data_IF_859405858178
#
_entry.id   IF_859405858178
#
_cell.length_a   1.000
_cell.length_b   1.000
_cell.length_c   1.000
_cell.angle_alpha   90.00
_cell.angle_beta   90.00
_cell.angle_gamma   90.00
#
_symmetry.space_group_name_H-M   'P 1'
#
loop_
_entity.id
_entity.type
_entity.pdbx_description
1 polymer ?
#
# COMPACT_ATOMS: atom_id res chain seq x y z
N UNK A 1 14.98 20.05 13.69
CA UNK A 1 13.34 18.96 13.55
C UNK A 1 13.18 18.83 12.09
N UNK A 2 13.25 17.38 11.60
CA UNK A 2 12.36 17.38 10.03
C UNK A 2 10.68 16.71 10.50
N UNK A 3 10.14 17.72 10.44
CA UNK A 3 8.70 17.32 10.46
C UNK A 3 8.25 16.62 9.11
N UNK A 4 7.52 15.35 9.06
CA UNK A 4 6.78 15.12 7.78
C UNK A 4 5.62 14.71 8.56
N UNK A 5 4.27 15.48 7.58
CA UNK A 5 3.29 14.89 7.57
C UNK A 5 2.59 13.56 7.13
N UNK A 6 2.25 13.02 7.52
CA UNK A 6 1.64 11.71 7.14
C UNK A 6 -0.03 11.35 7.76
N UNK A 7 -0.72 10.68 6.54
CA UNK A 7 -2.23 10.75 6.23
C UNK A 7 -2.01 8.95 6.51
N UNK A 8 -3.38 9.06 6.91
CA UNK A 8 -4.21 7.28 7.43
C UNK A 8 -5.65 7.17 6.81
N UNK A 9 -5.89 6.16 6.21
CA UNK A 9 -6.93 5.73 5.57
C UNK A 9 -7.49 5.03 6.88
N UNK A 10 -8.90 4.79 6.98
CA UNK A 10 -9.28 3.95 8.24
C UNK A 10 -10.43 2.81 7.65
N UNK A 11 -10.91 2.06 8.07
CA UNK A 11 -11.78 1.33 7.78
C UNK A 11 -13.35 1.70 8.77
N UNK A 12 -14.61 1.38 8.20
CA UNK A 12 -15.76 1.62 9.24
C UNK A 12 -15.40 0.88 10.37
N UNK A 13 -16.15 2.41 11.44
CA UNK A 13 -15.78 2.40 12.91
C UNK A 13 -17.20 2.94 13.51
N UNK A 14 -17.87 2.65 14.76
CA UNK A 14 -18.57 3.54 15.22
C UNK A 14 -17.44 4.82 16.22
N UNK A 15 -16.76 4.78 16.10
CA UNK A 15 -15.91 6.24 16.48
C UNK A 15 -15.23 6.49 15.08
N UNK A 16 -15.94 7.80 15.28
CA UNK A 16 -15.05 8.68 14.05
C UNK A 16 -14.20 8.31 13.00
N UNK A 17 -14.64 7.60 12.24
CA UNK A 17 -14.35 7.04 10.53
C UNK A 17 -13.86 8.33 9.91
N UNK A 18 -12.96 7.90 9.46
CA UNK A 18 -12.36 8.84 8.61
C UNK A 18 -10.90 8.77 7.93
N UNK A 19 -10.20 9.51 7.34
CA UNK A 19 -8.97 10.11 6.77
C UNK A 19 -7.94 10.93 8.13
N UNK A 20 -7.32 10.81 8.75
CA UNK A 20 -6.16 11.24 9.45
C UNK A 20 -5.28 11.83 9.10
N UNK A 21 -4.68 12.76 9.45
CA UNK A 21 -3.46 13.63 9.31
C UNK A 21 -2.72 13.38 10.92
N UNK A 22 -1.24 13.69 10.54
CA UNK A 22 -0.72 13.56 11.43
C UNK A 22 0.78 13.78 11.30
N UNK A 23 1.49 14.39 12.17
CA UNK A 23 3.23 14.60 12.29
C UNK A 23 4.12 14.04 12.96
N UNK A 24 5.02 13.63 11.69
CA UNK A 24 5.91 12.73 12.64
C UNK A 24 7.36 13.42 12.52
N UNK A 25 7.99 13.22 13.64
CA UNK A 25 9.55 14.08 13.76
C UNK A 25 10.25 12.37 14.11
N UNK A 26 11.33 12.79 12.54
CA UNK A 26 12.20 11.91 11.65
C UNK A 26 13.40 11.13 12.67
N UNK A 27 14.06 12.80 13.56
CA UNK A 27 14.68 12.07 14.59
C UNK A 27 14.29 10.95 15.57
N UNK A 28 13.03 11.49 16.30
CA UNK A 28 12.74 10.60 17.42
C UNK A 28 12.25 9.91 17.81
N UNK A 29 11.42 9.88 15.89
CA UNK A 29 10.10 8.83 15.91
C UNK A 29 9.14 9.21 16.43
N UNK A 30 8.95 10.33 17.24
CA UNK A 30 7.76 11.09 17.81
C UNK A 30 6.33 11.07 17.20
N UNK A 31 5.13 10.62 17.55
CA UNK A 31 3.97 11.15 16.42
C UNK A 31 3.15 12.17 17.21
N UNK A 32 2.45 12.93 16.65
CA UNK A 32 1.24 13.80 17.28
C UNK A 32 0.25 13.27 17.35
N UNK A 33 -0.77 14.00 18.08
CA UNK A 33 -1.48 13.63 17.86
C UNK A 33 -2.63 13.61 16.86
N UNK A 34 -3.34 12.78 15.89
CA UNK A 34 -4.29 12.43 15.20
C UNK A 34 -5.05 13.56 15.05
N UNK A 35 -5.24 14.57 13.26
CA UNK A 35 -6.59 14.83 13.54
C UNK A 35 -7.25 14.48 12.33
N UNK A 36 -8.58 14.71 12.95
CA UNK A 36 -9.49 14.02 11.16
C UNK A 36 -9.74 15.37 10.55
N UNK A 37 -8.87 14.70 9.31
CA UNK A 37 -9.01 15.57 7.83
C UNK A 37 -10.58 15.53 7.23
N UNK A 38 -10.84 14.22 7.22
CA UNK A 38 -12.04 13.64 6.07
C UNK A 38 -12.81 12.94 6.88
N UNK A 39 -13.90 13.27 7.39
CA UNK A 39 -14.98 12.61 7.90
C UNK A 39 -16.00 11.61 6.83
N UNK A 40 -15.74 10.63 6.94
CA UNK A 40 -16.34 9.05 6.20
C UNK A 40 -16.09 8.10 6.59
N UNK A 41 -16.47 6.91 6.20
CA UNK A 41 -16.65 5.68 6.39
C UNK A 41 -15.50 4.93 5.51
N UNK A 42 -14.90 3.86 5.62
CA UNK A 42 -14.15 3.53 4.52
C UNK A 42 -13.05 4.00 3.92
N UNK A 43 -12.74 4.79 4.32
CA UNK A 43 -11.62 5.88 3.73
C UNK A 43 -10.13 5.24 3.20
N UNK A 44 -10.09 3.92 3.53
CA UNK A 44 -9.22 3.04 3.76
C UNK A 44 -7.62 2.86 2.98
N UNK A 45 -7.53 3.72 1.88
CA UNK A 45 -6.31 4.18 1.27
C UNK A 45 -5.94 5.64 1.13
N UNK A 46 -5.15 6.16 1.49
CA UNK A 46 -4.67 7.72 1.24
C UNK A 46 -3.44 7.48 0.22
N UNK A 47 -3.23 8.20 -0.50
CA UNK A 47 -2.25 8.67 -1.50
C UNK A 47 -1.80 10.47 -2.01
N UNK A 48 -0.82 10.62 -1.46
CA UNK A 48 -0.33 12.28 -1.41
C UNK A 48 0.56 12.37 -2.77
N UNK A 49 -0.03 13.52 -3.08
CA UNK A 49 1.41 14.20 -4.11
C UNK A 49 1.02 15.26 -4.56
N UNK A 50 2.24 16.38 -4.55
CA UNK A 50 2.09 17.98 -4.67
C UNK A 50 1.41 18.90 -4.60
N UNK A 51 0.70 18.12 -2.92
CA UNK A 51 -0.18 19.14 -2.03
C UNK A 51 -1.78 18.67 -1.96
N UNK A 52 -1.68 17.47 -3.25
CA UNK A 52 -3.09 16.81 -3.02
C UNK A 52 -2.94 15.48 -2.21
N UNK A 53 -4.51 15.10 -1.57
CA UNK A 53 -4.32 14.04 -0.80
C UNK A 53 -5.90 13.28 -1.16
N UNK A 54 -5.59 11.92 -2.06
CA UNK A 54 -7.13 11.40 -2.36
C UNK A 54 -7.29 10.84 -1.53
N UNK A 55 -8.17 9.83 -1.18
CA UNK A 55 -8.37 8.92 -0.58
C UNK A 55 -9.68 8.05 -1.07
N UNK A 56 -10.24 7.42 -0.24
CA UNK A 56 -11.69 6.57 -0.79
C UNK A 56 -12.69 7.44 -0.05
N UNK A 57 -14.18 7.38 -0.77
CA UNK A 57 -15.16 7.59 -0.14
C UNK A 57 -16.36 6.58 -0.30
N UNK A 58 -17.32 7.14 0.69
CA UNK A 58 -18.57 6.62 0.10
C UNK A 58 -19.59 7.57 0.60
N UNK A 59 -20.73 7.36 -0.19
CA UNK A 59 -21.92 7.87 0.06
C UNK A 59 -23.08 7.05 -0.15
N UNK A 60 -25.11 7.53 -0.08
CA UNK A 60 -25.92 7.00 -0.51
C UNK A 60 -25.80 6.78 -2.06
N UNK A 61 -25.04 7.56 -3.02
CA UNK A 61 -25.30 6.66 -4.27
C UNK A 61 -24.33 5.84 -4.62
N UNK A 62 -23.05 5.18 -3.63
CA UNK A 62 -22.30 4.51 -4.19
C UNK A 62 -20.78 4.83 -3.53
N UNK A 63 -19.74 4.34 -4.05
CA UNK A 63 -18.55 4.47 -3.71
C UNK A 63 -17.67 5.50 -4.56
N UNK A 64 -16.44 5.43 -4.36
CA UNK A 64 -15.49 6.51 -5.32
C UNK A 64 -14.23 6.83 -4.18
N UNK A 65 -13.74 8.44 -4.95
CA UNK A 65 -12.95 9.14 -4.62
C UNK A 65 -13.13 10.57 -4.00
N UNK A 66 -12.63 10.74 -2.90
CA UNK A 66 -12.65 12.21 -2.41
C UNK A 66 -11.09 12.98 -2.68
N UNK A 67 -10.92 14.07 -3.08
CA UNK A 67 -9.35 14.65 -3.34
C UNK A 67 -9.52 16.02 -2.67
N UNK A 68 -8.20 16.53 -1.74
CA UNK A 68 -8.08 17.20 -0.30
C UNK A 68 -7.38 17.82 -0.91
N UNK A 69 -7.06 19.28 -0.99
CA UNK A 69 -5.92 20.43 -0.41
C UNK A 69 -5.10 20.00 0.92
N UNK A 70 -4.19 19.26 0.28
CA UNK A 70 -3.52 18.96 1.89
C UNK A 70 -2.24 20.57 2.10
N UNK A 71 -2.26 20.88 0.92
CA UNK A 71 -1.05 22.41 1.25
C UNK A 71 -2.29 23.19 2.12
N UNK A 72 -3.12 23.64 1.94
CA UNK A 72 -4.31 24.19 2.72
C UNK A 72 -4.19 23.57 4.47
N UNK A 73 -4.56 25.04 5.42
CA UNK A 73 -4.96 24.24 6.40
C UNK A 73 -6.24 23.69 6.59
N UNK A 74 -6.27 22.33 7.42
CA UNK A 74 -7.75 21.78 7.65
C UNK A 74 -7.92 20.34 6.72
N UNK A 75 -6.93 20.51 5.31
CA UNK A 75 -6.75 19.49 3.93
C UNK A 75 -8.91 19.95 3.19
N UNK A 76 -9.04 20.79 2.85
CA UNK A 76 -10.32 21.15 2.63
C UNK A 76 -11.01 20.15 1.69
N UNK A 77 -12.20 19.62 1.31
CA UNK A 77 -12.23 19.04 0.49
C UNK A 77 -11.99 19.61 -0.85
N UNK A 78 -12.28 19.45 -1.98
CA UNK A 78 -11.91 19.88 -3.25
C UNK A 78 -13.05 19.11 -4.51
N UNK A 79 -13.13 18.00 -4.26
CA UNK A 79 -13.97 17.28 -5.23
C UNK A 79 -14.19 15.88 -4.53
N UNK A 80 -15.46 15.32 -4.92
CA UNK A 80 -15.57 13.93 -5.23
C UNK A 80 -15.98 13.28 -6.02
N UNK A 81 -15.80 12.33 -6.19
CA UNK A 81 -16.02 11.53 -7.62
C UNK A 81 -16.56 9.75 -7.14
N UNK A 82 -18.01 10.05 -7.63
CA UNK A 82 -18.44 8.57 -7.08
C UNK A 82 -19.27 7.82 -8.43
N UNK A 83 -18.57 6.56 -8.54
CA UNK A 83 -18.78 5.96 -10.03
C UNK A 83 -18.68 4.50 -10.36
N UNK A 84 -18.33 3.76 -8.02
CA UNK A 84 -17.98 2.31 -8.12
C UNK A 84 -19.19 2.52 -7.19
N UNK A 85 -19.25 0.28 -7.35
CA UNK A 85 -20.09 -0.09 -6.23
C UNK A 85 -19.85 -0.28 -4.71
N UNK A 86 -18.80 -0.59 -4.73
CA UNK A 86 -17.58 -1.09 -3.72
C UNK A 86 -16.34 -0.13 -3.25
N UNK A 87 -15.91 0.00 -2.52
CA UNK A 87 -14.79 0.94 -1.89
C UNK A 87 -13.57 0.66 -2.87
N UNK A 88 -12.84 1.15 -3.03
CA UNK A 88 -11.25 1.13 -3.68
C UNK A 88 -10.23 0.35 -2.37
N UNK A 89 -9.63 -0.09 -2.84
CA UNK A 89 -8.29 -1.17 -1.64
C UNK A 89 -6.62 -0.43 -1.87
N UNK A 90 -6.81 0.38 -2.97
CA UNK A 90 -5.44 1.07 -3.11
C UNK A 90 -5.18 2.06 -3.99
N UNK A 91 -4.49 3.03 -3.95
CA UNK A 91 -4.39 4.56 -4.16
C UNK A 91 -3.18 4.54 -4.37
N UNK A 92 -2.74 5.16 -5.61
CA UNK A 92 -1.14 5.68 -5.93
C UNK A 92 -1.29 7.16 -7.01
N UNK A 93 -0.32 7.64 -6.40
CA UNK A 93 0.17 8.55 -8.26
C UNK A 93 1.17 8.58 -8.82
N UNK A 94 1.22 8.70 -10.16
CA UNK A 94 2.14 8.32 -11.21
C UNK A 94 2.04 9.46 -11.79
N UNK A 95 2.99 10.18 -12.54
CA UNK A 95 2.77 10.91 -13.63
C UNK A 95 1.84 12.27 -14.02
N UNK A 96 1.23 12.57 -12.58
CA UNK A 96 0.01 13.55 -12.75
C UNK A 96 -0.81 13.04 -12.33
N UNK A 97 -1.19 11.37 -12.35
CA UNK A 97 -2.44 11.14 -12.44
C UNK A 97 -2.84 10.17 -10.84
N UNK A 98 -4.12 9.80 -10.94
CA UNK A 98 -4.10 9.06 -9.76
C UNK A 98 -4.91 8.20 -10.27
N UNK A 99 -4.26 7.04 -9.62
CA UNK A 99 -4.49 5.62 -9.85
C UNK A 99 -5.64 4.71 -8.83
N UNK A 100 -6.60 3.94 -8.66
CA UNK A 100 -7.17 3.61 -7.92
C UNK A 100 -7.28 1.91 -8.59
N UNK A 101 -7.41 0.80 -7.58
CA UNK A 101 -7.87 -0.03 -7.79
C UNK A 101 -8.96 -1.00 -6.50
N UNK A 102 -9.93 -1.57 -7.44
CA UNK A 102 -10.88 -2.09 -6.86
C UNK A 102 -10.99 -3.47 -6.67
N UNK A 103 -11.39 -3.69 -5.86
CA UNK A 103 -10.81 -5.52 -5.38
C UNK A 103 -12.40 -6.32 -5.80
N UNK A 104 -13.76 -5.59 -5.27
CA UNK A 104 -14.57 -6.41 -5.71
C UNK A 104 -15.64 -6.16 -7.22
N UNK A 105 -15.76 -4.27 -7.15
CA UNK A 105 -15.66 -4.16 -8.46
C UNK A 105 -14.83 -4.70 -9.76
N UNK A 106 -13.69 -4.86 -9.34
CA UNK A 106 -12.56 -5.53 -10.57
C UNK A 106 -12.01 -4.51 -11.28
N UNK A 107 -11.43 -3.74 -10.90
CA UNK A 107 -11.47 -2.16 -12.37
C UNK A 107 -10.26 -1.87 -11.43
N UNK A 108 -9.49 -1.04 -12.83
CA UNK A 108 -8.87 0.22 -12.15
C UNK A 108 -9.25 1.24 -13.06
N UNK A 109 -9.99 2.61 -11.85
CA UNK A 109 -10.05 3.50 -13.00
C UNK A 109 -8.55 5.06 -12.44
N UNK A 110 -8.41 5.94 -13.19
CA UNK A 110 -7.02 6.74 -13.99
C UNK A 110 -7.91 7.85 -13.64
N UNK A 111 -7.77 8.69 -13.21
CA UNK A 111 -7.88 10.24 -12.83
C UNK A 111 -6.76 10.94 -13.16
N UNK A 112 -7.50 12.52 -13.97
CA UNK A 112 -6.81 13.40 -13.95
C UNK A 112 -7.28 14.50 -12.68
N UNK A 113 -6.17 15.26 -11.72
CA UNK A 113 -6.88 16.28 -11.22
C UNK A 113 -7.33 17.58 -11.72
N UNK A 114 -7.94 17.74 -12.89
CA UNK A 114 -7.59 19.30 -13.66
C UNK A 114 -8.31 19.69 -12.84
N UNK A 115 -8.31 21.71 -12.44
CA UNK A 115 -8.63 22.61 -12.17
C UNK A 115 -9.18 22.33 -10.25
N UNK A 116 -8.40 21.35 -9.61
CA UNK A 116 -9.14 20.51 -8.53
C UNK A 116 -9.94 19.80 -8.65
N UNK A 117 -10.37 19.38 -9.62
CA UNK A 117 -11.63 17.74 -10.44
C UNK A 117 -10.91 17.06 -10.43
N UNK A 118 -11.74 15.63 -9.69
CA UNK A 118 -11.22 14.23 -10.34
C UNK A 118 -12.21 13.83 -11.90
N UNK A 119 -10.97 13.87 -13.05
CA UNK A 119 -11.87 13.59 -14.00
C UNK A 119 -11.41 12.37 -14.31
N UNK A 120 -12.58 11.28 -14.69
CA UNK A 120 -12.35 9.58 -15.11
C UNK A 120 -11.09 9.71 -16.80
N UNK A 121 -10.10 9.38 -16.86
CA UNK A 121 -9.55 8.97 -17.58
C UNK A 121 -9.67 7.83 -18.55
N UNK A 122 -9.32 7.11 -18.00
CA UNK A 122 -9.74 5.48 -17.90
C UNK A 122 -10.17 4.58 -17.27
N UNK A 123 -10.97 3.65 -17.54
CA UNK A 123 -11.48 2.32 -16.86
C UNK A 123 -10.19 1.05 -17.07
N UNK A 124 -9.95 0.20 -16.59
CA UNK A 124 -9.41 -0.71 -16.78
C UNK A 124 -9.99 -1.98 -15.96
N UNK A 125 -11.03 -2.24 -17.11
CA UNK A 125 -12.08 -4.15 -16.26
C UNK A 125 -11.22 -5.05 -16.83
N UNK A 126 -10.93 -5.29 -15.51
CA UNK A 126 -11.08 -7.18 -14.94
C UNK A 126 -11.25 -8.38 -15.02
N UNK A 127 -12.44 -7.33 -14.53
CA UNK A 127 -14.04 -8.52 -14.03
C UNK A 127 -14.43 -8.29 -12.64
N UNK A 128 -15.81 -8.76 -12.12
CA UNK A 128 -16.28 -8.51 -10.67
C UNK A 128 -15.69 -9.57 -10.22
N UNK A 129 -15.12 -9.50 -8.69
CA UNK A 129 -14.55 -9.90 -7.96
C UNK A 129 -13.23 -10.69 -8.03
N UNK A 130 -12.44 -9.68 -9.28
CA UNK A 130 -11.41 -10.06 -9.73
C UNK A 130 -10.47 -10.17 -8.59
N UNK A 131 -10.16 -8.96 -7.52
CA UNK A 131 -9.46 -9.29 -6.27
C UNK A 131 -8.53 -8.02 -6.80
N UNK A 132 -8.86 -6.91 -7.75
CA UNK A 132 -7.80 -6.09 -8.50
C UNK A 132 -7.02 -5.40 -6.46
N UNK A 133 -5.85 -5.37 -6.51
CA UNK A 133 -5.51 -4.83 -5.19
C UNK A 133 -4.11 -4.00 -4.95
N UNK A 134 -3.73 -3.84 -6.10
CA UNK A 134 -2.63 -2.55 -6.44
C UNK A 134 -2.28 -2.85 -7.44
N UNK A 135 -2.00 -1.40 -7.75
CA UNK A 135 -1.57 -0.52 -9.07
C UNK A 135 0.41 -0.62 -9.35
N UNK A 136 0.94 -1.49 -9.57
CA UNK A 136 2.63 -1.25 -10.17
C UNK A 136 3.02 -0.84 -11.53
N UNK A 137 4.18 0.06 -11.12
CA UNK A 137 4.67 0.60 -12.37
C UNK A 137 5.97 0.14 -12.63
N UNK A 138 6.33 -0.23 -14.04
CA UNK A 138 7.63 -0.53 -14.88
C UNK A 138 7.90 -0.06 -16.01
N UNK A 139 8.42 1.22 -15.94
CA UNK A 139 8.56 2.06 -17.34
C UNK A 139 7.30 2.38 -17.75
N UNK A 140 6.72 2.00 -18.85
CA UNK A 140 5.73 1.98 -19.70
C UNK A 140 4.52 1.01 -19.04
N UNK A 141 5.20 0.13 -18.35
CA UNK A 141 3.95 -1.05 -17.91
C UNK A 141 3.61 -1.00 -17.15
N UNK A 142 2.44 -1.28 -16.44
CA UNK A 142 1.15 -1.20 -15.73
C UNK A 142 0.71 -2.79 -15.34
N UNK A 143 1.52 -3.01 -14.17
CA UNK A 143 0.89 -4.40 -13.47
C UNK A 143 -0.54 -4.28 -12.27
N UNK A 144 -1.34 -5.07 -12.74
CA UNK A 144 -2.09 -5.35 -11.73
C UNK A 144 -2.60 -6.64 -10.98
N UNK A 145 -2.38 -6.92 -9.72
CA UNK A 145 -2.07 -8.14 -9.37
C UNK A 145 -3.78 -8.59 -8.62
N UNK A 146 -4.43 -9.87 -9.16
CA UNK A 146 -5.55 -9.33 -9.31
C UNK A 146 -5.48 -11.37 -8.59
N UNK A 147 -5.67 -10.65 -7.34
CA UNK A 147 -5.66 -12.02 -6.07
C UNK A 147 -6.50 -13.01 -6.18
N UNK A 148 -8.10 -13.16 -6.32
CA UNK A 148 -9.06 -13.73 -6.53
C UNK A 148 -8.98 -14.47 -7.92
N UNK A 149 -8.31 -14.03 -8.75
CA UNK A 149 -7.78 -15.07 -9.97
C UNK A 149 -6.19 -15.43 -9.88
N UNK A 150 -5.89 -15.57 -9.30
CA UNK A 150 -4.87 -15.83 -9.50
C UNK A 150 -3.57 -15.09 -10.19
N UNK A 151 -3.53 -13.88 -10.62
CA UNK A 151 -2.79 -13.44 -11.63
C UNK A 151 -2.25 -12.01 -11.49
N UNK A 152 -1.24 -11.49 -11.82
CA UNK A 152 -0.82 -10.29 -12.58
C UNK A 152 -1.36 -9.96 -13.60
N UNK A 153 -1.89 -9.18 -14.16
CA UNK A 153 -2.42 -8.65 -15.16
C UNK A 153 -1.52 -7.25 -15.72
N UNK A 154 -0.83 -7.48 -17.06
CA UNK A 154 0.20 -6.47 -17.67
C UNK A 154 -0.46 -5.36 -18.52
N UNK A 155 -0.05 -4.17 -18.50
CA UNK A 155 -1.34 -3.43 -19.54
C UNK A 155 0.04 -2.31 -20.68
N UNK A 156 -0.03 -1.88 -21.48
CA UNK A 156 1.04 -1.04 -22.00
C UNK A 156 0.60 -0.06 -22.11
N UNK A 157 1.27 1.44 -21.15
CA UNK A 157 0.50 2.67 -20.93
C UNK A 157 0.66 3.43 -22.24
N UNK A 158 1.72 3.29 -22.97
CA UNK A 158 1.88 3.92 -23.73
C UNK A 158 0.97 3.67 -25.42
N UNK A 159 0.83 2.53 -25.35
CA UNK A 159 -0.38 1.99 -26.00
C UNK A 159 -2.16 1.74 -25.67
N UNK A 160 -2.21 2.46 -25.29
CA UNK A 160 -3.43 3.11 -24.41
C UNK A 160 -3.40 2.19 -23.52
N UNK A 161 -2.81 1.52 -22.23
CA UNK A 161 -3.49 0.07 -21.57
C UNK A 161 -4.26 -0.87 -22.52
N UNK A 162 -3.68 -0.68 -23.71
CA UNK A 162 -3.21 -2.40 -24.23
C UNK A 162 -2.86 -3.78 -23.14
N UNK A 163 -3.73 -4.37 -23.39
CA UNK A 163 -3.06 -5.89 -22.41
C UNK A 163 -1.80 -5.96 -23.10
N UNK A 164 -1.18 -6.76 -22.18
CA UNK A 164 0.36 -6.43 -22.77
C UNK A 164 1.16 -8.00 -22.12
N UNK A 165 0.24 -9.02 -21.36
CA UNK A 165 0.69 -10.00 -21.03
C UNK A 165 0.26 -10.51 -19.46
N UNK A 166 0.59 -11.63 -19.17
CA UNK A 166 0.14 -11.97 -17.81
C UNK A 166 1.16 -12.96 -17.14
N UNK A 167 1.15 -13.01 -15.85
CA UNK A 167 1.55 -13.62 -14.76
C UNK A 167 0.67 -14.30 -14.26
N UNK A 168 0.77 -16.04 -14.19
CA UNK A 168 0.09 -16.79 -13.39
C UNK A 168 0.50 -17.40 -12.38
N UNK A 169 -0.10 -17.93 -11.41
CA UNK A 169 0.19 -18.84 -9.86
C UNK A 169 -1.16 -19.92 -10.12
N UNK A 170 -0.02 -20.73 -9.39
CA UNK A 170 -0.70 -22.23 -8.67
C UNK A 170 -2.21 -21.25 -8.33
N UNK A 171 -3.54 -21.75 -7.94
CA UNK A 171 -4.96 -21.78 -7.64
C UNK A 171 -4.74 -21.60 -5.85
N UNK A 172 -5.32 -20.81 -5.44
CA UNK A 172 -5.29 -19.96 -4.14
C UNK A 172 -3.59 -19.50 -3.80
N UNK A 173 -3.08 -18.65 -4.36
CA UNK A 173 -1.70 -18.00 -4.36
C UNK A 173 -2.39 -16.58 -3.81
N UNK A 174 -2.75 -15.96 -4.36
CA UNK A 174 -3.49 -14.82 -4.15
C UNK A 174 -2.15 -13.84 -4.30
N UNK A 175 -1.74 -13.83 -5.81
CA UNK A 175 -0.87 -12.28 -5.65
C UNK A 175 -1.59 -10.76 -5.22
N UNK A 176 -0.58 -10.09 -4.29
CA UNK A 176 -1.09 -9.59 -3.45
C UNK A 176 -0.94 -7.92 -3.80
N UNK A 177 0.47 -7.62 -3.11
CA UNK A 177 1.12 -6.13 -3.43
C UNK A 177 3.04 -6.90 -3.99
N UNK A 178 3.37 -6.08 -5.11
CA UNK A 178 4.66 -5.93 -5.46
C UNK A 178 5.67 -4.81 -5.40
N UNK A 179 6.39 -5.09 -5.83
CA UNK A 179 7.70 -3.57 -5.87
C UNK A 179 8.83 -4.08 -6.74
N UNK A 180 9.33 -3.40 -7.41
CA UNK A 180 10.46 -3.47 -8.31
C UNK A 180 11.63 -3.18 -7.52
N UNK A 181 12.81 -3.89 -7.50
CA UNK A 181 14.16 -3.56 -7.24
C UNK A 181 14.91 -2.28 -7.74
N UNK A 182 15.43 -1.65 -7.13
CA UNK A 182 15.96 -0.34 -7.83
C UNK A 182 16.37 0.23 -9.35
N UNK A 183 17.06 -1.16 -9.47
CA UNK A 183 17.49 -0.75 -10.74
C UNK A 183 16.87 -1.49 -11.42
N UNK A 184 15.42 -1.70 -11.25
CA UNK A 184 14.37 -2.29 -12.03
C UNK A 184 14.21 -3.88 -13.23
N UNK A 185 15.70 -4.20 -12.26
CA UNK A 185 15.91 -5.37 -13.06
C UNK A 185 14.96 -6.87 -12.39
N UNK A 186 14.81 -7.24 -11.05
CA UNK A 186 13.59 -7.69 -10.37
C UNK A 186 12.22 -7.12 -9.88
N UNK A 187 11.64 -7.92 -10.01
CA UNK A 187 10.43 -7.71 -8.95
C UNK A 187 10.01 -8.88 -8.57
N UNK A 188 9.24 -8.40 -6.69
CA UNK A 188 9.31 -8.83 -6.10
C UNK A 188 7.54 -8.87 -6.04
N UNK A 189 7.32 -10.05 -5.37
CA UNK A 189 5.23 -10.27 -4.89
C UNK A 189 5.38 -10.73 -3.79
N UNK A 190 4.62 -10.74 -2.80
CA UNK A 190 3.74 -11.22 -1.67
C UNK A 190 2.61 -11.58 -2.34
N UNK A 191 2.30 -12.75 -1.71
CA UNK A 191 0.55 -13.50 -1.89
C UNK A 191 0.24 -13.31 -0.67
N UNK A 192 -1.23 -12.48 -0.72
CA UNK A 192 -1.76 -12.55 0.68
C UNK A 192 -2.33 -14.13 1.30
N UNK A 193 -2.68 -15.21 0.25
CA UNK A 193 -3.15 -16.60 0.90
C UNK A 193 -2.12 -17.25 1.03
N UNK A 194 -1.10 -17.51 0.09
CA UNK A 194 0.04 -18.74 0.34
C UNK A 194 0.86 -18.02 1.35
N UNK A 195 0.85 -16.96 1.32
CA UNK A 195 2.02 -16.26 2.56
C UNK A 195 3.63 -16.55 2.13
N UNK A 196 3.91 -16.44 0.91
CA UNK A 196 4.79 -16.73 -0.31
C UNK A 196 5.59 -15.21 -0.96
N UNK A 197 6.60 -15.00 -0.42
CA UNK A 197 7.54 -13.87 -1.50
C UNK A 197 8.13 -14.24 -2.82
N UNK A 198 7.72 -14.13 -4.06
CA UNK A 198 8.51 -14.41 -5.03
C UNK A 198 9.00 -13.46 -5.45
N UNK A 199 9.83 -13.95 -6.23
CA UNK A 199 10.87 -12.98 -6.88
C UNK A 199 11.83 -13.60 -8.11
N UNK A 200 11.39 -12.37 -9.22
CA UNK A 200 11.27 -12.68 -10.65
C UNK A 200 12.40 -12.14 -11.20
N UNK A 201 12.98 -12.01 -11.96
CA UNK A 201 13.99 -11.11 -12.85
C UNK A 201 13.28 -10.97 -14.14
N UNK A 202 13.48 -9.54 -14.60
CA UNK A 202 12.19 -9.05 -15.37
C UNK A 202 13.24 -8.43 -16.52
N UNK A 203 12.53 -8.32 -17.68
CA UNK A 203 13.57 -7.98 -18.84
C UNK A 203 11.89 -7.25 -19.90
N UNK A 204 12.03 -6.02 -19.75
CA UNK A 204 10.62 -5.41 -20.72
C UNK A 204 9.27 -5.86 -19.67
N UNK A 205 8.55 -6.58 -21.04
CA UNK A 205 7.26 -7.24 -20.13
C UNK A 205 7.52 -8.96 -20.17
N UNK A 206 8.39 -9.36 -20.11
CA UNK A 206 8.70 -10.44 -19.72
C UNK A 206 9.52 -10.81 -18.04
N UNK A 207 8.39 -11.56 -17.30
CA UNK A 207 9.30 -12.00 -16.33
C UNK A 207 9.77 -13.43 -15.41
N UNK A 208 10.65 -13.51 -15.20
CA UNK A 208 11.38 -15.10 -15.08
C UNK A 208 10.99 -15.34 -13.55
N UNK A 209 10.42 -16.14 -13.01
CA UNK A 209 10.59 -16.84 -11.92
C UNK A 209 11.81 -17.49 -11.79
N UNK A 210 12.11 -16.78 -10.43
CA UNK A 210 13.79 -17.04 -9.92
C UNK A 210 13.89 -17.29 -8.28
N UNK A 211 12.78 -17.45 -7.44
CA UNK A 211 12.81 -17.99 -6.13
C UNK A 211 10.94 -17.53 -5.51
N UNK A 212 10.80 -18.64 -4.74
CA UNK A 212 10.03 -18.65 -4.01
C UNK A 212 10.50 -18.94 -2.79
N UNK A 213 10.11 -17.62 -1.18
CA UNK A 213 10.60 -17.99 -0.28
C UNK A 213 9.11 -17.95 0.55
N UNK A 214 8.85 -18.87 1.94
CA UNK A 214 7.87 -18.37 2.56
C UNK A 214 8.28 -16.84 3.74
N UNK A 215 7.52 -16.22 4.07
CA UNK A 215 7.08 -14.92 4.73
C UNK A 215 6.94 -15.28 6.15
N UNK A 216 6.32 -16.61 6.47
CA UNK A 216 5.75 -17.16 7.53
C UNK A 216 7.16 -17.69 8.52
N UNK A 217 7.45 -17.76 10.12
CA UNK A 217 7.98 -18.15 10.34
C UNK A 217 7.75 -20.31 10.06
N UNK A 218 8.90 -21.27 9.66
CA UNK A 218 8.61 -22.75 9.53
C UNK A 218 7.92 -23.49 10.84
N UNK A 219 7.81 -22.69 11.91
CA UNK A 219 6.81 -23.08 13.15
C UNK A 219 5.63 -22.72 13.52
N UNK A 220 4.95 -21.46 12.58
CA UNK A 220 4.28 -21.02 12.85
C UNK A 220 2.64 -21.92 12.39
N UNK A 221 1.87 -21.87 13.35
CA UNK A 221 0.60 -22.96 12.74
C UNK A 221 -0.60 -22.17 12.53
N UNK A 222 -0.78 -20.59 12.89
CA UNK A 222 -2.07 -19.88 12.76
C UNK A 222 -2.69 -19.56 11.42
N UNK A 223 -3.81 -19.46 11.58
CA UNK A 223 -4.39 -18.35 10.52
C UNK A 223 -3.64 -16.94 10.22
N UNK A 224 -3.00 -16.88 8.74
CA UNK A 224 -1.84 -15.43 8.51
C UNK A 224 -2.08 -15.48 6.87
N UNK A 225 -2.14 -14.16 6.85
CA UNK A 225 -2.68 -13.18 5.34
C UNK A 225 -1.64 -12.46 5.25
N UNK A 226 -0.40 -12.31 4.76
CA UNK A 226 0.27 -11.21 4.05
C UNK A 226 0.02 -10.03 3.28
N UNK A 227 0.04 -8.75 3.87
CA UNK A 227 -0.70 -7.69 3.44
C UNK A 227 0.33 -7.11 2.43
N UNK A 228 1.16 -6.00 3.19
CA UNK A 228 1.70 -4.97 2.17
C UNK A 228 3.60 -5.32 2.32
N UNK A 229 4.25 -4.82 1.14
CA UNK A 229 5.56 -5.11 1.01
C UNK A 229 6.26 -3.55 0.84
N UNK A 230 6.88 -3.74 1.21
CA UNK A 230 8.17 -2.35 0.98
C UNK A 230 9.41 -2.60 0.94
N UNK A 231 10.23 -1.85 0.72
CA UNK A 231 11.92 -1.90 0.48
C UNK A 231 11.85 -0.38 0.69
N UNK A 232 13.58 -0.86 1.79
CA UNK A 232 14.38 0.03 2.37
C UNK A 232 15.01 1.18 1.38
N UNK A 233 15.06 2.56 1.60
CA UNK A 233 15.55 3.86 0.64
C UNK A 233 16.53 2.91 0.08
N UNK A 234 17.55 2.11 0.53
CA UNK A 234 19.14 1.21 0.02
C UNK A 234 18.84 0.58 -0.84
N UNK A 235 17.81 0.07 -1.10
CA UNK A 235 17.30 -1.31 -1.32
C UNK A 235 17.56 -2.39 -1.40
N UNK A 236 18.03 -2.84 -0.11
CA UNK A 236 18.88 -3.57 0.47
C UNK A 236 17.72 -4.99 1.40
N UNK A 237 16.65 -4.43 2.08
CA UNK A 237 15.37 -4.83 2.88
C UNK A 237 14.05 -5.05 2.12
N UNK A 238 13.58 -5.41 2.67
CA UNK A 238 12.40 -5.94 2.31
C UNK A 238 11.33 -6.09 3.88
N UNK A 239 10.30 -5.17 4.18
CA UNK A 239 9.63 -5.35 4.82
C UNK A 239 7.83 -5.90 4.55
N UNK A 240 7.70 -6.93 5.21
CA UNK A 240 6.21 -7.66 4.82
C UNK A 240 5.32 -7.60 6.30
N UNK A 241 4.19 -7.01 6.02
CA UNK A 241 3.21 -7.26 7.21
C UNK A 241 2.38 -8.56 6.98
N UNK A 242 2.10 -9.05 8.11
CA UNK A 242 1.23 -10.33 8.02
C UNK A 242 0.48 -9.82 8.94
N UNK A 243 -0.74 -10.12 8.38
CA UNK A 243 -2.25 -10.15 9.54
C UNK A 243 -2.80 -11.78 9.78
N UNK A 244 -3.38 -11.60 11.23
CA UNK A 244 -3.10 -12.60 11.51
C UNK A 244 -2.34 -13.13 12.65
N UNK A 245 -1.32 -13.43 11.93
CA UNK A 245 0.40 -13.55 12.94
C UNK A 245 0.85 -12.53 13.80
N UNK A 246 0.32 -11.09 13.30
CA UNK A 246 0.40 -9.62 13.99
C UNK A 246 1.84 -9.56 14.04
N UNK A 247 3.03 -9.98 12.82
CA UNK A 247 4.26 -9.80 12.45
C UNK A 247 4.85 -9.06 11.34
N UNK A 248 5.67 -8.50 11.13
CA UNK A 248 7.20 -7.92 9.94
C UNK A 248 7.47 -8.91 9.83
N UNK A 249 7.66 -9.45 8.62
CA UNK A 249 9.00 -10.20 8.10
C UNK A 249 9.90 -9.39 7.77
N UNK A 250 11.19 -9.32 7.93
CA UNK A 250 12.03 -8.71 7.13
C UNK A 250 12.95 -9.42 6.36
N UNK A 251 13.62 -9.49 5.22
CA UNK A 251 14.37 -10.05 4.44
C UNK A 251 15.40 -9.25 3.76
N UNK A 252 16.78 -9.75 3.89
CA UNK A 252 18.02 -9.22 3.15
C UNK A 252 17.78 -9.73 1.98
N UNK A 253 17.90 -8.48 1.30
CA UNK A 253 18.35 -8.91 -0.77
C UNK A 253 19.96 -9.29 -0.83
N UNK A 254 20.47 -10.20 -0.62
CA UNK A 254 21.59 -11.13 -1.04
C UNK A 254 21.74 -11.40 -2.58
N UNK A 255 22.40 -10.28 -2.98
CA UNK A 255 22.48 -10.62 -4.61
C UNK A 255 21.01 -10.56 -5.22
N UNK A 256 19.97 -9.83 -4.76
CA UNK A 256 18.62 -9.61 -4.74
C UNK A 256 17.71 -10.61 -4.63
N UNK A 257 18.27 -11.60 -4.14
CA UNK A 257 17.54 -13.14 -3.45
C UNK A 257 17.25 -12.50 -1.75
N UNK A 258 15.48 -12.76 -2.10
CA UNK A 258 15.29 -12.45 -0.18
C UNK A 258 15.50 -13.68 0.68
N UNK A 259 16.50 -13.29 1.77
CA UNK A 259 16.59 -14.12 2.73
C UNK A 259 16.45 -13.48 3.87
N UNK A 260 15.35 -14.54 4.40
CA UNK A 260 14.61 -14.62 6.04
C UNK A 260 15.75 -13.48 7.45
N UNK A 261 15.85 -12.60 7.93
CA UNK A 261 16.48 -11.97 8.71
C UNK A 261 15.62 -11.77 10.33
N UNK A 262 14.54 -11.83 9.84
CA UNK A 262 13.55 -11.20 11.11
C UNK A 262 11.93 -11.62 11.03
N UNK A 263 11.72 -12.20 12.21
CA UNK A 263 10.29 -11.76 12.48
C UNK A 263 9.77 -11.21 13.68
N UNK A 264 9.50 -10.19 13.31
CA UNK A 264 9.48 -8.81 14.51
C UNK A 264 7.61 -8.69 15.06
N UNK A 265 7.68 -8.94 16.23
CA UNK A 265 6.25 -8.30 16.71
C UNK A 265 5.91 -7.06 16.00
N UNK A 266 4.86 -7.12 15.40
CA UNK A 266 4.10 -5.82 14.82
C UNK A 266 4.03 -4.22 15.57
N UNK A 267 3.79 -5.11 17.35
CA UNK A 267 3.24 -4.32 18.53
C UNK A 267 1.90 -3.90 18.33
N UNK A 268 1.10 -4.57 17.64
CA UNK A 268 -0.38 -4.35 17.55
C UNK A 268 -1.23 -5.70 16.94
N UNK A 269 -2.58 -5.56 16.47
CA UNK A 269 -3.28 -6.65 16.20
C UNK A 269 -3.53 -6.07 14.83
N UNK A 270 -3.27 -7.23 13.65
CA UNK A 270 -3.57 -7.07 12.27
C UNK A 270 -2.95 -6.04 11.52
N UNK A 271 -1.66 -5.80 10.85
CA UNK A 271 -0.75 -4.52 10.17
C UNK A 271 -1.55 -4.91 9.35
N UNK A 272 -2.19 -4.00 8.69
CA UNK A 272 -2.40 -4.04 7.16
C UNK A 272 -1.03 -2.51 5.99
N UNK A 273 -0.94 -2.44 6.86
CA UNK A 273 0.02 -1.48 6.21
C UNK A 273 1.28 -1.31 6.94
N UNK A 274 2.35 -1.13 6.34
CA UNK A 274 3.67 -0.56 7.12
C UNK A 274 4.48 0.23 6.07
N UNK A 275 5.45 1.35 6.29
CA UNK A 275 6.03 2.71 5.46
C UNK A 275 6.97 2.71 6.18
N UNK A 276 8.33 2.54 5.72
CA UNK A 276 9.51 2.95 5.78
C UNK A 276 9.21 4.69 5.36
N UNK A 277 10.21 5.12 6.69
CA UNK A 277 10.23 6.53 6.01
C UNK A 277 11.35 7.17 5.71
N UNK A 278 11.29 8.11 4.51
CA UNK A 278 12.18 8.29 3.64
C UNK A 278 12.81 9.32 4.28
N UNK A 279 13.97 9.18 4.05
CA UNK A 279 15.54 9.58 4.61
C UNK A 279 15.61 9.75 6.15
N UNK A 280 14.69 8.57 6.92
CA UNK A 280 15.27 8.27 8.31
C UNK A 280 14.92 6.58 8.76
N UNK A 281 15.67 6.35 9.44
CA UNK A 281 15.79 5.20 9.94
C UNK A 281 14.37 4.58 10.71
N UNK A 282 13.75 4.88 10.19
CA UNK A 282 12.05 4.64 11.33
C UNK A 282 11.34 3.63 10.07
N UNK A 283 10.44 3.31 10.53
CA UNK A 283 9.25 2.42 10.11
C UNK A 283 7.73 2.93 10.96
N UNK A 284 6.93 2.81 10.24
CA UNK A 284 5.59 3.03 10.48
C UNK A 284 4.73 1.95 10.26
N UNK A 285 3.81 1.66 11.45
CA UNK A 285 2.91 0.18 11.18
C UNK A 285 1.49 0.43 11.72
N UNK A 286 0.44 0.33 10.55
CA UNK A 286 -0.72 0.52 11.14
C UNK A 286 -1.43 -1.08 11.45
N UNK A 287 -1.88 -0.92 12.64
CA UNK A 287 -2.33 -1.97 12.89
C UNK A 287 -4.08 -2.25 13.28
N UNK A 288 -4.52 -2.43 12.41
CA UNK A 288 -6.13 -2.22 12.36
C UNK A 288 -6.75 -2.66 13.72
N UNK A 289 -6.85 -4.46 14.14
CA UNK A 289 -7.60 -4.04 14.91
C UNK A 289 -7.54 -3.57 16.53
N UNK A 290 -6.40 -3.04 16.79
CA UNK A 290 -6.27 -2.53 18.18
C UNK A 290 -6.29 -0.71 18.40
N UNK A 291 -6.28 -0.56 16.77
CA UNK A 291 -6.45 0.87 16.13
C UNK A 291 -4.92 1.56 16.55
N UNK A 292 -3.80 0.88 16.14
CA UNK A 292 -2.50 1.82 16.61
C UNK A 292 -1.85 1.72 15.64
N UNK A 293 -1.24 3.18 15.14
CA UNK A 293 -0.11 3.56 14.36
C UNK A 293 1.21 3.49 15.27
N UNK A 294 1.64 2.80 15.21
CA UNK A 294 3.17 2.56 16.06
C UNK A 294 4.39 3.50 14.82
N UNK A 295 5.64 3.74 15.54
CA UNK A 295 6.71 4.04 14.67
C UNK A 295 7.64 3.32 15.67
N UNK A 296 8.25 2.53 14.76
CA UNK A 296 9.48 1.73 15.33
C UNK A 296 11.09 2.56 14.74
N UNK A 297 12.02 2.58 15.03
CA UNK A 297 13.75 2.10 15.03
C UNK A 297 13.67 1.32 13.79
N UNK A 298 14.43 1.18 12.91
CA UNK A 298 15.56 0.56 11.52
C UNK A 298 16.81 0.70 12.35
N UNK A 299 17.37 -0.63 12.74
CA UNK A 299 18.61 -0.98 12.97
C UNK A 299 19.27 -1.14 11.52
N UNK A 300 21.11 -0.36 11.93
CA UNK A 300 21.59 -0.41 11.03
C UNK A 300 21.69 -1.59 9.99
N UNK A 301 21.44 -2.84 10.39
CA UNK A 301 21.25 -4.06 9.27
C UNK A 301 19.91 -4.14 8.88
N UNK A 302 19.00 -3.42 9.34
CA UNK A 302 17.52 -2.81 8.65
C UNK A 302 16.48 -3.96 9.72
N UNK A 303 16.97 -4.47 10.85
CA UNK A 303 15.89 -5.20 11.51
C UNK A 303 15.13 -4.08 12.01
N UNK A 304 13.88 -4.31 12.18
CA UNK A 304 13.17 -3.77 13.56
C UNK A 304 13.67 -3.60 14.24
N UNK A 305 13.50 -2.48 15.17
CA UNK A 305 14.05 -2.48 16.51
C UNK A 305 13.21 -1.73 17.41
N UNK A 306 13.16 -0.86 18.37
CA UNK A 306 12.23 -0.75 19.58
C UNK A 306 11.14 0.33 19.04
N UNK A 307 10.62 0.86 19.74
CA UNK A 307 8.99 1.30 19.41
C UNK A 307 9.59 2.83 20.22
N UNK A 308 9.55 3.69 19.18
CA UNK A 308 9.57 5.32 19.42
C UNK A 308 8.22 6.08 19.75
N UNK A 309 7.41 5.61 18.91
CA UNK A 309 5.85 6.51 19.41
C UNK A 309 4.84 5.18 18.89
N UNK A 310 3.78 6.22 19.56
CA UNK A 310 2.34 5.60 18.62
C UNK A 310 1.21 6.19 19.68
N UNK A 311 -0.16 6.67 18.48
CA UNK A 311 -1.00 6.89 18.77
C UNK A 311 -1.94 5.90 18.17
N UNK A 312 -3.41 6.18 18.75
CA UNK A 312 -4.63 5.82 18.39
C UNK A 312 -5.51 6.65 16.94
N UNK A 313 -5.80 5.76 16.08
CA UNK A 313 -6.56 6.28 14.90
C UNK A 313 -7.43 4.99 14.98
N UNK A 314 -8.63 5.16 14.81
CA UNK A 314 -9.84 4.08 14.53
C UNK A 314 -9.36 3.35 13.64
N UNK A 315 -9.36 1.95 13.77
CA UNK A 315 -8.98 0.98 12.18
C UNK A 315 -8.24 1.27 11.48
N UNK A 316 -7.23 1.78 11.41
CA UNK A 316 -5.82 2.26 10.85
C UNK A 316 -5.67 0.99 9.43
N UNK A 317 -5.45 1.41 8.45
CA UNK A 317 -4.66 0.96 7.54
C UNK A 317 -3.84 1.37 6.51
N UNK A 318 -4.47 2.22 5.67
CA UNK A 318 -3.72 2.91 4.63
C UNK A 318 -2.55 3.54 5.12
N UNK A 319 -1.23 3.78 4.49
CA UNK A 319 -0.67 5.21 4.89
C UNK A 319 -0.22 5.85 4.06
N UNK A 320 0.16 7.05 4.30
CA UNK A 320 0.77 7.59 2.79
C UNK A 320 1.56 9.41 3.82
N UNK A 321 2.79 9.29 3.28
CA UNK A 321 3.82 10.63 4.01
C UNK A 321 3.57 11.62 2.72
N UNK A 322 3.92 12.34 3.16
CA UNK A 322 4.52 13.89 2.09
C UNK A 322 6.01 13.70 1.72
N UNK A 323 6.37 14.25 0.39
CA UNK A 323 7.80 14.06 -0.22
C UNK A 323 8.51 14.98 1.14
N UNK A 324 9.82 14.09 1.08
CA UNK A 324 11.00 15.18 1.79
C UNK A 324 11.57 15.77 1.54
#
# INVERSE_FOLDING_TARGET
MALIKGYVGTYASPENPGTYGFTLDTQTGALSRPALLYRQTNTKYAAWSGGLLATVTENDQGCGLALLDAAAPGAPLLDTHISEKTTACFLTWQDGLLYSANYHDGHVLIFSPEGGKLRLVRRLVLGEESGCHQVIFHGRWLLVPCLKLDRVFLFDREQNFAPAGELTFPKGTGPRHGLFSKDHRRFYLVSETSNQLFTYTVDGPDFTLEDVVPVLPADYRGKAESAAIRMSADGRILYLSVRGASLIAVFRLGDGLPQPVQHADSLGLDPWDILPVPGAPLLLTANRKNSALVCRALEADGRVGAELGRISIPQCVGLALEDV
#
